data_IF_432242650242
#
_entry.id   IF_432242650242
#
_cell.length_a   1.000
_cell.length_b   1.000
_cell.length_c   1.000
_cell.angle_alpha   90.00
_cell.angle_beta   90.00
_cell.angle_gamma   90.00
#
_symmetry.space_group_name_H-M   'P 1'
#
loop_
_entity.id
_entity.type
_entity.pdbx_description
1 polymer ?
#
# COMPACT_ATOMS: atom_id res chain seq x y z
N UNK A 1 6.69 -36.42 29.22
CA UNK A 1 5.53 -35.46 29.08
C UNK A 1 6.52 -34.08 28.27
N UNK A 2 5.90 -33.04 27.29
CA UNK A 2 6.43 -32.63 27.00
C UNK A 2 7.52 -33.31 25.52
N UNK A 3 6.40 -33.75 24.25
CA UNK A 3 5.96 -32.66 23.72
C UNK A 3 6.74 -31.49 23.29
N UNK A 4 6.94 -31.46 21.76
CA UNK A 4 6.16 -31.63 20.57
C UNK A 4 7.15 -31.12 19.58
N UNK A 5 7.59 -31.79 18.47
CA UNK A 5 7.73 -31.64 16.70
C UNK A 5 9.09 -30.15 16.91
N UNK A 6 10.13 -30.66 16.36
CA UNK A 6 10.98 -29.51 14.88
C UNK A 6 9.82 -29.42 13.75
N UNK A 7 9.71 -28.48 13.48
CA UNK A 7 9.39 -27.62 12.34
C UNK A 7 9.53 -26.19 12.53
N UNK A 8 10.76 -25.43 12.63
CA UNK A 8 10.72 -24.31 11.62
C UNK A 8 12.02 -23.66 11.49
N UNK A 9 12.74 -24.58 10.77
CA UNK A 9 14.32 -24.45 10.29
C UNK A 9 14.13 -23.56 9.08
N UNK A 10 13.06 -23.50 8.21
CA UNK A 10 13.38 -23.33 6.79
C UNK A 10 12.73 -21.64 6.26
N UNK A 11 12.14 -21.04 7.15
CA UNK A 11 11.41 -19.41 6.64
C UNK A 11 12.24 -18.30 6.92
N UNK A 12 13.30 -18.51 8.28
CA UNK A 12 13.94 -17.38 8.06
C UNK A 12 15.16 -17.51 7.43
N UNK A 13 15.41 -18.03 6.66
CA UNK A 13 16.72 -18.03 5.78
C UNK A 13 16.72 -16.94 4.51
N UNK A 14 15.06 -17.14 3.77
CA UNK A 14 15.28 -16.41 2.37
C UNK A 14 14.63 -14.67 2.58
N UNK A 15 14.05 -14.82 3.77
CA UNK A 15 13.70 -12.99 4.70
C UNK A 15 14.83 -12.26 4.78
N UNK A 16 15.96 -13.14 5.32
CA UNK A 16 17.29 -12.23 5.81
C UNK A 16 18.30 -11.69 4.13
N UNK A 17 18.24 -13.11 3.44
CA UNK A 17 19.03 -13.08 2.19
C UNK A 17 18.22 -11.29 1.12
N UNK A 18 16.75 -11.42 1.45
CA UNK A 18 15.93 -10.19 0.46
C UNK A 18 16.41 -8.89 1.46
N UNK A 19 16.49 -9.43 2.95
CA UNK A 19 16.91 -7.96 3.80
C UNK A 19 17.73 -7.26 3.61
N UNK A 20 18.68 -8.28 3.59
CA UNK A 20 20.55 -7.82 3.46
C UNK A 20 20.68 -7.40 2.15
N UNK A 21 20.09 -7.90 0.69
CA UNK A 21 20.58 -7.68 -0.62
C UNK A 21 19.74 -6.36 -1.09
N UNK A 22 18.89 -6.30 -0.42
CA UNK A 22 18.05 -4.86 -0.53
C UNK A 22 19.15 -3.85 -0.72
N UNK A 23 19.99 -3.57 0.24
CA UNK A 23 20.74 -2.58 0.52
C UNK A 23 22.05 -2.53 -0.16
N UNK A 24 23.01 -3.12 -0.77
CA UNK A 24 24.00 -3.53 -1.65
C UNK A 24 23.83 -3.52 -3.09
N UNK A 25 22.70 -3.28 -3.49
CA UNK A 25 22.84 -3.25 -4.97
C UNK A 25 22.49 -1.66 -5.52
N UNK A 26 22.53 -0.90 -5.01
CA UNK A 26 22.68 0.52 -5.30
C UNK A 26 24.25 1.01 -5.73
N UNK A 27 25.29 0.54 -5.19
CA UNK A 27 26.45 0.98 -5.67
C UNK A 27 28.00 1.29 -6.68
N UNK A 28 27.24 -0.01 -7.95
CA UNK A 28 28.66 -0.28 -8.50
C UNK A 28 28.45 0.38 -9.88
N UNK A 29 27.44 1.32 -10.38
CA UNK A 29 28.29 1.87 -12.15
C UNK A 29 27.00 3.45 -11.33
N UNK A 30 27.76 4.16 -11.87
CA UNK A 30 28.23 4.63 -13.06
C UNK A 30 29.12 6.20 -13.25
N UNK A 31 30.33 6.71 -13.66
CA UNK A 31 31.08 7.57 -13.93
C UNK A 31 30.78 8.61 -15.26
N UNK A 32 29.51 9.20 -15.01
CA UNK A 32 29.26 10.19 -16.22
C UNK A 32 28.14 11.20 -15.53
N UNK A 33 28.22 12.25 -15.42
CA UNK A 33 26.77 13.17 -14.76
C UNK A 33 26.61 13.79 -16.38
N UNK A 34 25.47 13.33 -16.74
CA UNK A 34 25.00 14.09 -17.86
C UNK A 34 24.18 15.33 -17.16
N UNK A 35 24.30 16.34 -17.38
CA UNK A 35 23.22 17.20 -17.02
C UNK A 35 22.05 16.99 -16.36
N UNK A 36 21.81 17.08 -15.17
CA UNK A 36 20.98 16.53 -13.83
C UNK A 36 19.92 16.60 -14.64
N UNK A 37 19.05 15.45 -15.39
CA UNK A 37 17.34 15.38 -16.08
C UNK A 37 16.48 16.06 -14.87
N UNK A 38 16.29 17.42 -15.05
CA UNK A 38 15.28 17.79 -14.06
C UNK A 38 14.33 17.02 -14.26
N UNK A 39 13.94 16.29 -12.61
CA UNK A 39 12.82 15.13 -12.55
C UNK A 39 12.07 16.07 -12.32
N UNK A 40 10.91 16.17 -13.41
CA UNK A 40 9.76 16.71 -13.04
C UNK A 40 9.73 15.45 -11.92
N UNK A 41 9.13 15.94 -10.77
CA UNK A 41 8.49 15.21 -9.71
C UNK A 41 7.15 15.44 -10.46
N UNK A 42 6.09 14.39 -11.01
CA UNK A 42 5.32 14.58 -11.10
C UNK A 42 4.56 15.03 -9.94
N UNK A 43 3.67 15.88 -9.94
CA UNK A 43 3.57 16.63 -8.64
C UNK A 43 2.03 15.43 -7.91
N UNK A 44 3.02 15.18 -6.78
CA UNK A 44 1.63 13.76 -6.52
C UNK A 44 0.32 14.41 -5.95
N UNK A 45 -0.26 13.10 -6.84
CA UNK A 45 -1.91 13.16 -7.44
C UNK A 45 -2.45 13.80 -6.15
N UNK A 46 -3.19 14.98 -6.41
CA UNK A 46 -3.06 15.84 -5.82
C UNK A 46 -4.56 14.65 -4.95
N UNK A 47 -4.93 14.90 -3.83
CA UNK A 47 -5.37 13.87 -2.60
C UNK A 47 -6.73 13.97 -2.77
N UNK A 48 -7.37 12.69 -3.74
CA UNK A 48 -8.33 12.97 -3.83
C UNK A 48 -9.54 12.82 -2.83
N UNK A 49 -10.79 13.61 -2.66
CA UNK A 49 -11.88 13.72 -1.50
C UNK A 49 -12.28 11.94 -1.34
N UNK A 50 -12.15 11.60 -0.29
CA UNK A 50 -12.41 10.06 -0.68
C UNK A 50 -14.06 10.22 0.32
N UNK A 51 -14.28 11.01 0.93
CA UNK A 51 -15.79 11.28 1.54
C UNK A 51 -17.09 11.39 0.30
N UNK A 52 -16.79 11.26 -0.93
CA UNK A 52 -17.63 11.30 -1.91
C UNK A 52 -18.00 9.84 -1.89
N UNK A 53 -17.60 8.87 -1.35
CA UNK A 53 -17.46 7.18 -1.11
C UNK A 53 -18.78 6.91 -0.48
N UNK A 54 -20.21 6.29 -0.53
CA UNK A 54 -21.14 6.56 0.10
C UNK A 54 -20.62 5.10 1.65
N UNK A 55 -20.53 5.92 2.09
CA UNK A 55 -20.56 5.22 4.06
C UNK A 55 -18.92 5.51 4.67
N UNK A 56 -18.02 6.32 3.55
CA UNK A 56 -16.56 6.95 4.19
C UNK A 56 -17.01 8.81 4.63
N UNK A 57 -17.17 8.49 5.74
CA UNK A 57 -17.45 9.84 6.32
C UNK A 57 -15.53 10.35 6.79
N UNK A 58 -15.50 11.67 7.29
CA UNK A 58 -14.23 12.29 7.49
C UNK A 58 -13.45 11.79 8.77
N UNK A 59 -14.22 10.63 9.86
CA UNK A 59 -12.98 9.64 10.21
C UNK A 59 -12.60 8.33 9.81
N UNK A 60 -13.58 7.99 8.57
CA UNK A 60 -12.81 6.86 7.25
C UNK A 60 -11.78 7.43 7.02
N UNK A 61 -11.86 8.55 6.48
CA UNK A 61 -11.23 9.30 5.10
C UNK A 61 -10.07 9.88 5.85
N UNK A 62 -9.96 10.05 6.73
CA UNK A 62 -8.99 10.18 7.45
C UNK A 62 -7.91 8.85 8.25
N UNK A 63 -8.46 7.95 8.80
CA UNK A 63 -8.10 6.40 8.61
C UNK A 63 -7.11 5.88 7.81
N UNK A 64 -7.76 5.87 6.15
CA UNK A 64 -7.17 5.87 4.95
C UNK A 64 -5.96 6.76 4.71
N UNK A 65 -6.33 7.64 4.28
CA UNK A 65 -5.34 8.90 4.92
C UNK A 65 -3.75 8.16 5.53
N UNK A 66 -3.98 8.16 6.94
CA UNK A 66 -3.35 7.42 7.56
C UNK A 66 -2.80 6.10 6.85
N UNK A 67 -3.04 5.48 6.72
CA UNK A 67 -2.78 4.33 5.66
C UNK A 67 -2.05 4.31 4.21
N UNK A 68 -2.02 5.54 3.89
CA UNK A 68 -1.21 5.92 2.56
C UNK A 68 -2.48 6.10 1.35
N UNK A 69 -3.77 5.81 1.61
CA UNK A 69 -4.47 5.26 0.95
C UNK A 69 -5.25 7.08 0.51
N UNK A 70 -5.04 7.90 -0.37
CA UNK A 70 -5.45 9.52 -0.50
C UNK A 70 -6.03 9.70 -1.68
N UNK A 71 -6.02 8.33 -2.49
CA UNK A 71 -6.69 8.49 -3.92
C UNK A 71 -7.68 7.41 -4.17
N UNK A 72 -8.59 8.00 -4.71
CA UNK A 72 -9.85 6.89 -4.97
C UNK A 72 -9.28 5.42 -5.57
N UNK A 73 -8.23 6.03 -6.78
CA UNK A 73 -7.50 4.34 -7.49
C UNK A 73 -6.61 3.79 -6.33
N UNK A 74 -6.04 4.42 -5.48
CA UNK A 74 -5.50 3.46 -4.31
C UNK A 74 -6.11 2.67 -3.85
N UNK A 75 -7.60 2.89 -2.98
CA UNK A 75 -8.79 2.91 -2.53
C UNK A 75 -9.06 1.53 -3.73
N UNK A 76 -9.11 1.65 -4.23
CA UNK A 76 -9.96 0.73 -5.47
C UNK A 76 -9.00 -0.81 -6.10
N UNK A 77 -7.32 -0.32 -5.57
CA UNK A 77 -6.38 -1.37 -5.52
C UNK A 77 -6.06 -1.95 -4.23
N UNK A 78 -6.43 -1.61 -3.08
CA UNK A 78 -6.36 -2.22 -1.73
C UNK A 78 -6.89 -3.74 -1.47
N UNK A 79 -6.32 -4.41 -1.03
CA UNK A 79 -7.01 -5.47 -0.69
C UNK A 79 -8.24 -5.19 0.75
N UNK A 80 -9.24 -5.83 0.48
CA UNK A 80 -10.30 -5.86 1.11
C UNK A 80 -10.32 -6.20 2.60
N UNK A 81 -9.64 -7.06 2.86
CA UNK A 81 -9.57 -7.99 4.32
C UNK A 81 -8.34 -7.47 5.12
N UNK A 82 -7.05 -6.85 4.11
CA UNK A 82 -6.13 -6.34 4.98
C UNK A 82 -6.90 -4.95 5.40
N UNK A 83 -7.34 -4.09 4.62
CA UNK A 83 -7.83 -2.52 5.21
C UNK A 83 -9.21 -2.69 5.78
N UNK A 84 -9.99 -3.52 5.85
CA UNK A 84 -10.97 -3.91 7.04
C UNK A 84 -10.25 -4.75 8.65
N UNK A 85 -9.54 -5.16 8.51
CA UNK A 85 -8.49 -5.39 9.36
C UNK A 85 -7.84 -4.39 10.17
N UNK A 86 -7.21 -3.00 9.12
CA UNK A 86 -6.83 -1.99 9.26
C UNK A 86 -7.73 -0.64 10.30
N UNK A 87 -8.87 -1.06 9.42
CA UNK A 87 -9.95 0.37 9.48
C UNK A 87 -10.88 -0.36 10.95
N UNK A 88 -10.45 -1.61 11.46
CA UNK A 88 -11.03 -1.97 12.32
C UNK A 88 -13.19 -1.88 11.77
N UNK A 89 -12.82 -2.52 10.33
CA UNK A 89 -14.81 -1.62 9.87
C UNK A 89 -14.53 -3.49 9.14
N UNK A 90 -16.22 -3.73 9.25
CA UNK A 90 -17.00 -4.76 8.47
C UNK A 90 -16.56 -5.18 7.18
N UNK A 91 -16.25 -6.04 6.72
CA UNK A 91 -15.36 -6.47 5.31
C UNK A 91 -16.28 -6.01 4.26
N UNK A 92 -17.44 -6.55 4.03
CA UNK A 92 -18.61 -6.24 3.43
C UNK A 92 -18.59 -4.58 3.29
N UNK A 93 -18.25 -3.58 4.13
CA UNK A 93 -18.51 -2.27 4.43
C UNK A 93 -17.04 -1.81 3.01
N UNK A 94 -16.09 -2.49 3.35
CA UNK A 94 -15.02 -2.04 3.09
C UNK A 94 -15.10 -2.43 1.35
N UNK A 95 -15.11 -3.86 0.78
CA UNK A 95 -15.67 -4.16 -0.30
C UNK A 95 -16.66 -3.57 -1.15
N UNK A 96 -17.55 -2.56 -0.74
CA UNK A 96 -18.79 -1.94 -1.09
C UNK A 96 -17.59 -0.32 -1.70
N UNK A 97 -16.85 -0.25 -0.58
CA UNK A 97 -16.01 1.04 -0.57
C UNK A 97 -14.87 0.66 -1.90
N UNK A 98 -14.41 0.00 -2.12
CA UNK A 98 -13.55 -0.53 -3.01
C UNK A 98 -14.25 -0.32 -4.46
N UNK A 99 -15.31 -1.26 -4.50
CA UNK A 99 -16.10 -1.29 -5.69
C UNK A 99 -16.78 -0.02 -6.47
N UNK A 100 -16.97 1.03 -5.23
CA UNK A 100 -17.50 2.41 -5.88
C UNK A 100 -16.40 3.42 -6.08
N UNK A 101 -15.33 2.89 -5.31
CA UNK A 101 -13.99 3.72 -5.78
C UNK A 101 -13.44 3.33 -6.99
N UNK A 102 -13.47 1.96 -7.55
CA UNK A 102 -13.03 2.10 -8.77
C UNK A 102 -14.15 2.25 -10.17
N UNK A 103 -15.48 2.31 -9.64
CA UNK A 103 -16.37 2.64 -10.59
C UNK A 103 -16.22 4.29 -10.86
N UNK A 104 -15.70 5.08 -9.93
CA UNK A 104 -15.82 6.62 -9.65
C UNK A 104 -14.08 6.80 -10.68
N UNK A 105 -12.75 5.89 -10.35
CA UNK A 105 -11.83 5.84 -10.59
C UNK A 105 -11.76 5.86 -12.18
N UNK A 106 -12.43 4.97 -12.92
CA UNK A 106 -12.58 5.04 -14.16
C UNK A 106 -13.39 6.14 -14.87
N UNK A 107 -13.88 6.85 -14.72
CA UNK A 107 -14.74 8.00 -14.62
C UNK A 107 -14.29 9.29 -15.29
N UNK A 108 -12.91 9.55 -14.43
CA UNK A 108 -11.65 10.78 -14.78
C UNK A 108 -10.65 10.29 -15.61
#
# INVERSE_FOLDING_TARGET
>A
MKRLMKVTGFLAGLGAAVWLMRDRLISLALPREPEPPTFRVDAAPAADDLTVISGVGDVFASRLRQHGITTLQALAQANPVTLAEQLDAPLSRVEGWIAEAAQRSAVT
#
